data_IF_830282273168
#
_entry.id   IF_830282273168
#
_cell.length_a   1.000
_cell.length_b   1.000
_cell.length_c   1.000
_cell.angle_alpha   90.00
_cell.angle_beta   90.00
_cell.angle_gamma   90.00
#
_symmetry.space_group_name_H-M   'P 1'
#
loop_
_entity.id
_entity.type
_entity.pdbx_description
1 polymer ?
#
# COMPACT_ATOMS: atom_id res chain seq x y z
N UNK A 1 4.59 1.83 31.20
CA UNK A 1 4.35 2.31 30.14
C UNK A 1 4.34 1.72 29.30
N UNK A 2 4.03 0.37 29.23
CA UNK A 2 4.77 -0.46 28.06
C UNK A 2 3.57 -0.94 26.96
N UNK A 3 3.31 -0.56 25.93
CA UNK A 3 2.27 -0.88 24.82
C UNK A 3 2.32 -0.85 23.39
N UNK A 4 3.69 -0.81 22.94
CA UNK A 4 3.41 -0.54 21.67
C UNK A 4 5.46 -1.88 21.09
N UNK A 5 4.86 -3.34 21.60
CA UNK A 5 5.97 -4.34 21.04
C UNK A 5 5.40 -5.70 20.72
N UNK A 6 3.74 -5.61 20.64
CA UNK A 6 3.25 -6.95 21.15
C UNK A 6 2.98 -7.30 19.27
N UNK A 7 3.16 -6.47 18.29
CA UNK A 7 3.42 -6.64 16.74
C UNK A 7 4.60 -7.46 16.52
N UNK A 8 5.80 -7.57 17.35
CA UNK A 8 7.16 -8.05 17.04
C UNK A 8 6.88 -9.36 17.60
N UNK A 9 6.06 -10.67 18.27
CA UNK A 9 6.22 -11.94 18.86
C UNK A 9 5.18 -12.35 18.81
N UNK A 10 4.91 -13.25 17.43
CA UNK A 10 3.83 -14.19 17.16
C UNK A 10 3.54 -15.65 17.13
N UNK A 11 3.37 -16.58 17.58
CA UNK A 11 3.81 -17.71 18.33
C UNK A 11 3.39 -19.47 17.97
N UNK A 12 3.71 -20.30 18.31
CA UNK A 12 3.65 -21.60 18.67
C UNK A 12 2.39 -22.86 17.36
N UNK A 13 2.98 -23.57 17.04
CA UNK A 13 1.77 -24.43 16.39
C UNK A 13 2.60 -25.24 14.65
N UNK A 14 3.40 -26.24 14.80
CA UNK A 14 3.87 -26.72 13.33
C UNK A 14 2.67 -27.84 12.59
N UNK A 15 2.30 -27.52 11.27
CA UNK A 15 1.99 -28.00 10.31
C UNK A 15 2.51 -27.83 9.20
N UNK A 16 2.81 -28.98 7.99
CA UNK A 16 3.67 -28.92 6.97
C UNK A 16 2.73 -29.24 6.28
N UNK A 17 2.82 -28.03 5.33
CA UNK A 17 1.50 -28.07 3.91
C UNK A 17 2.64 -28.93 2.60
N UNK A 18 1.77 -29.93 2.13
CA UNK A 18 2.32 -30.46 0.96
C UNK A 18 1.22 -29.69 0.27
N UNK A 19 2.34 -28.92 -1.00
CA UNK A 19 1.70 -28.42 -2.08
C UNK A 19 1.90 -29.41 -3.06
N UNK A 20 0.83 -29.58 -4.08
CA UNK A 20 0.44 -30.24 -4.99
C UNK A 20 1.61 -30.03 -6.43
N UNK A 21 2.03 -31.59 -7.34
CA UNK A 21 2.63 -31.03 -8.13
C UNK A 21 2.25 -29.68 -9.30
N UNK A 22 3.24 -28.88 -9.68
CA UNK A 22 3.25 -28.18 -11.19
C UNK A 22 4.72 -28.09 -11.45
N UNK A 23 5.15 -28.91 -12.81
CA UNK A 23 6.54 -28.44 -13.28
C UNK A 23 7.36 -28.71 -12.35
N UNK A 24 8.62 -29.51 -12.63
CA UNK A 24 9.62 -29.50 -12.51
C UNK A 24 10.89 -28.31 -11.83
N UNK A 25 9.64 -27.77 -10.75
CA UNK A 25 10.35 -27.05 -9.74
C UNK A 25 11.59 -27.58 -9.00
N UNK A 26 12.82 -26.86 -9.12
CA UNK A 26 14.06 -27.20 -8.54
C UNK A 26 14.30 -25.90 -7.04
N UNK A 27 14.68 -26.72 -6.07
CA UNK A 27 15.84 -26.19 -5.66
C UNK A 27 17.16 -25.68 -5.51
N UNK A 28 17.09 -24.42 -5.64
CA UNK A 28 18.26 -23.30 -6.15
C UNK A 28 19.63 -23.80 -5.48
N UNK A 29 20.65 -23.28 -5.61
CA UNK A 29 22.04 -23.42 -4.84
C UNK A 29 21.68 -22.34 -4.40
N UNK A 30 22.96 -21.94 -3.56
CA UNK A 30 23.32 -20.57 -2.63
C UNK A 30 23.67 -19.25 -4.15
N UNK A 31 24.30 -20.10 -4.55
CA UNK A 31 24.64 -18.94 -5.53
C UNK A 31 24.06 -18.22 -6.78
N UNK A 32 23.40 -19.58 -7.04
CA UNK A 32 21.88 -19.10 -7.88
C UNK A 32 20.74 -18.44 -7.02
N UNK A 33 20.54 -18.61 -5.79
CA UNK A 33 19.92 -18.00 -5.14
C UNK A 33 20.21 -16.18 -4.66
N UNK A 34 21.27 -16.29 -4.23
CA UNK A 34 22.03 -15.07 -4.24
C UNK A 34 22.28 -14.08 -5.57
N UNK A 35 21.99 -14.64 -6.83
CA UNK A 35 22.27 -13.58 -7.79
C UNK A 35 20.50 -13.70 -8.19
N UNK A 36 19.49 -14.20 -7.87
CA UNK A 36 18.33 -13.78 -7.97
C UNK A 36 17.66 -12.90 -7.12
N UNK A 37 18.39 -12.59 -5.98
CA UNK A 37 18.18 -11.69 -5.16
C UNK A 37 18.59 -10.48 -5.15
N UNK A 38 20.02 -10.36 -5.06
CA UNK A 38 20.97 -9.16 -6.50
C UNK A 38 19.88 -8.63 -7.55
N UNK A 39 19.66 -9.34 -8.05
CA UNK A 39 18.56 -8.70 -9.08
C UNK A 39 17.37 -8.52 -9.32
N UNK A 40 16.68 -9.18 -7.92
CA UNK A 40 15.64 -7.93 -7.61
C UNK A 40 15.64 -6.77 -6.79
N UNK A 41 17.09 -6.89 -6.25
CA UNK A 41 17.44 -5.54 -5.36
C UNK A 41 17.46 -4.35 -6.79
N UNK A 42 18.46 -4.67 -7.60
CA UNK A 42 19.02 -4.15 -8.52
C UNK A 42 17.81 -3.43 -9.06
N UNK A 43 16.91 -4.75 -9.60
CA UNK A 43 15.55 -3.66 -10.71
C UNK A 43 14.74 -2.87 -9.43
N UNK A 44 14.54 -3.31 -8.01
CA UNK A 44 14.04 -2.29 -7.21
C UNK A 44 14.48 -0.70 -7.24
N UNK A 45 15.78 -0.68 -6.68
CA UNK A 45 16.48 0.69 -7.17
C UNK A 45 16.51 1.13 -8.78
N UNK A 46 16.27 0.73 -9.93
CA UNK A 46 15.94 0.62 -11.25
C UNK A 46 14.64 1.84 -11.25
N UNK A 47 13.77 0.90 -10.89
CA UNK A 47 12.41 1.15 -11.13
C UNK A 47 11.53 2.35 -10.50
N UNK A 48 12.14 2.68 -8.95
CA UNK A 48 12.17 3.44 -8.13
C UNK A 48 12.38 4.49 -9.25
N UNK A 49 13.76 4.75 -9.41
CA UNK A 49 14.67 5.98 -9.99
C UNK A 49 13.71 6.27 -11.45
N UNK A 50 13.02 5.08 -11.85
CA UNK A 50 12.27 5.66 -13.28
C UNK A 50 10.82 6.37 -12.98
N UNK A 51 10.24 6.01 -12.17
CA UNK A 51 8.61 6.70 -11.57
C UNK A 51 9.17 7.99 -11.56
N UNK A 52 10.18 8.54 -10.28
CA UNK A 52 10.30 9.60 -10.23
C UNK A 52 11.03 10.70 -11.10
N UNK A 53 11.22 9.74 -12.42
CA UNK A 53 11.44 10.94 -13.35
C UNK A 53 10.21 11.08 -14.26
N UNK A 54 8.99 10.25 -14.17
CA UNK A 54 7.66 11.04 -15.05
C UNK A 54 7.45 12.18 -14.64
N UNK A 55 6.81 12.54 -15.50
CA UNK A 55 6.30 14.09 -15.57
C UNK A 55 5.31 14.17 -14.56
N UNK A 56 4.45 13.53 -14.49
CA UNK A 56 3.26 13.25 -13.73
C UNK A 56 3.22 13.16 -12.23
N UNK A 57 4.61 12.35 -11.87
CA UNK A 57 5.41 12.61 -10.57
C UNK A 57 5.80 13.67 -10.20
N UNK A 58 6.60 14.28 -10.69
CA UNK A 58 7.25 15.28 -10.80
C UNK A 58 6.46 16.80 -10.92
N UNK A 59 5.28 17.04 -11.21
CA UNK A 59 4.04 18.04 -11.77
C UNK A 59 3.30 18.03 -10.42
N UNK A 60 2.95 16.26 -9.89
CA UNK A 60 2.20 16.37 -8.28
C UNK A 60 3.10 16.59 -7.15
N UNK A 61 4.36 16.42 -7.02
CA UNK A 61 5.33 16.68 -6.23
C UNK A 61 5.60 18.45 -6.25
N UNK A 62 5.65 18.84 -7.20
CA UNK A 62 5.69 20.39 -7.41
C UNK A 62 4.74 21.13 -7.10
N UNK A 63 3.25 20.99 -7.74
CA UNK A 63 1.61 21.16 -6.87
C UNK A 63 1.78 21.21 -5.45
N UNK A 64 2.20 20.15 -5.07
CA UNK A 64 2.11 20.11 -3.46
C UNK A 64 3.08 21.17 -2.49
N UNK A 65 4.34 20.68 -3.19
CA UNK A 65 5.57 21.46 -2.52
C UNK A 65 6.06 23.07 -2.29
N UNK A 66 5.65 23.09 -3.49
CA UNK A 66 6.27 24.58 -3.90
C UNK A 66 5.05 25.54 -4.73
N UNK A 67 3.67 25.13 -4.22
CA UNK A 67 2.94 26.14 -5.06
C UNK A 67 2.26 26.44 -3.40
N UNK A 68 1.40 27.27 -3.23
CA UNK A 68 0.28 27.83 -1.85
C UNK A 68 -1.03 26.79 -2.47
N UNK A 69 -1.43 25.98 -2.02
CA UNK A 69 -2.58 25.56 -1.93
C UNK A 69 -3.75 26.36 -2.49
N UNK A 70 -4.81 26.41 -3.42
CA UNK A 70 -5.56 27.21 -3.90
C UNK A 70 -6.82 26.85 -2.78
N UNK A 71 -6.35 26.07 -1.57
CA UNK A 71 -8.15 25.19 -0.69
C UNK A 71 -7.57 25.88 0.54
N UNK A 72 -6.49 26.14 0.81
CA UNK A 72 -5.86 26.29 2.50
C UNK A 72 -6.59 27.20 3.29
N UNK A 73 -7.19 28.05 2.86
CA UNK A 73 -8.42 29.36 3.27
C UNK A 73 -9.50 28.67 4.23
N UNK A 74 -10.30 27.93 3.70
CA UNK A 74 -11.23 26.83 4.35
C UNK A 74 -11.09 25.97 5.99
N UNK A 75 -9.87 26.27 6.03
CA UNK A 75 -9.17 24.50 6.93
C UNK A 75 -9.88 25.17 9.03
N UNK A 76 -10.65 26.43 8.88
CA UNK A 76 -11.00 26.85 9.90
C UNK A 76 -12.50 25.50 10.66
N UNK A 77 -12.90 24.53 9.81
CA UNK A 77 -14.04 23.36 10.50
C UNK A 77 -13.22 22.54 11.56
N UNK A 78 -13.55 22.69 12.46
CA UNK A 78 -13.31 21.55 13.73
C UNK A 78 -13.14 20.28 13.06
N UNK A 79 -11.76 19.66 12.68
CA UNK A 79 -11.49 18.05 12.38
C UNK A 79 -12.82 17.38 13.38
N UNK A 80 -13.52 16.59 12.85
CA UNK A 80 -14.02 15.42 13.37
C UNK A 80 -12.63 14.89 14.15
N UNK A 81 -12.95 14.39 15.30
CA UNK A 81 -12.00 13.59 15.99
C UNK A 81 -11.67 12.45 16.20
N UNK A 82 -12.97 11.74 14.89
CA UNK A 82 -12.75 10.41 13.94
C UNK A 82 -12.54 10.22 13.18
N UNK A 83 -11.04 10.06 12.43
CA UNK A 83 -10.53 9.75 11.11
C UNK A 83 -11.60 9.01 10.57
N UNK A 84 -12.64 9.29 9.13
CA UNK A 84 -13.22 8.26 8.43
C UNK A 84 -12.13 7.60 8.50
N UNK A 85 -13.05 6.16 8.25
CA UNK A 85 -12.48 5.15 7.92
C UNK A 85 -12.04 5.13 6.15
N UNK A 86 -12.58 6.21 5.32
CA UNK A 86 -11.65 6.41 4.23
C UNK A 86 -10.75 7.30 4.11
N UNK A 87 -10.25 7.85 5.19
CA UNK A 87 -8.92 8.49 5.62
C UNK A 87 -8.04 7.38 6.06
N UNK A 88 -8.30 6.38 7.02
CA UNK A 88 -8.07 5.49 7.00
C UNK A 88 -7.92 4.40 5.49
N UNK A 89 -8.25 3.96 5.14
CA UNK A 89 -8.59 3.09 3.94
C UNK A 89 -7.19 4.31 2.67
N UNK A 90 -7.27 5.42 2.78
CA UNK A 90 -6.59 5.91 1.99
C UNK A 90 -4.83 6.36 3.07
N UNK A 91 -4.68 6.76 4.19
CA UNK A 91 -3.46 6.62 4.55
C UNK A 91 -3.01 5.34 4.59
N UNK A 92 -3.92 3.87 4.50
CA UNK A 92 -3.26 2.85 4.22
C UNK A 92 -3.01 2.51 3.18
N UNK A 93 -3.57 3.02 2.04
CA UNK A 93 -2.76 2.95 0.53
C UNK A 93 -1.43 4.25 0.67
N UNK A 94 -1.43 4.89 1.66
CA UNK A 94 -0.07 5.51 2.02
C UNK A 94 0.83 4.95 2.92
N UNK A 95 0.56 4.43 3.81
CA UNK A 95 1.41 3.98 4.70
C UNK A 95 2.07 2.40 3.94
N UNK A 96 1.28 1.90 3.34
CA UNK A 96 1.94 0.86 2.20
C UNK A 96 2.59 0.93 1.40
N UNK A 97 2.27 2.49 0.78
CA UNK A 97 3.51 2.77 -0.46
C UNK A 97 5.07 3.97 0.63
N UNK A 98 6.31 3.08 0.16
CA UNK A 98 6.96 3.60 0.08
C UNK A 98 8.07 4.29 1.44
N UNK A 99 7.89 3.40 2.55
CA UNK A 99 8.95 3.87 4.18
C UNK A 99 10.23 3.65 3.80
N UNK A 100 11.17 3.56 2.69
CA UNK A 100 12.27 4.09 3.14
C UNK A 100 12.82 4.07 0.99
N UNK A 101 12.28 3.99 0.43
CA UNK A 101 12.79 4.97 -0.39
C UNK A 101 11.61 6.83 -0.81
N UNK A 102 12.50 7.71 -0.19
CA UNK A 102 11.76 8.32 0.18
C UNK A 102 11.25 9.83 -0.99
N UNK A 103 10.81 8.89 -2.13
CA UNK A 103 10.95 9.78 -3.33
C UNK A 103 9.51 9.73 -3.84
N UNK A 104 8.50 8.77 -3.28
CA UNK A 104 7.18 9.02 -4.21
C UNK A 104 5.58 9.34 -3.53
N UNK A 105 6.03 10.40 -2.59
CA UNK A 105 4.72 10.76 -2.03
C UNK A 105 3.55 11.10 -2.46
N UNK A 106 2.45 10.57 -3.02
CA UNK A 106 1.00 11.15 -3.23
C UNK A 106 -0.15 12.56 -2.58
N UNK A 107 0.63 13.66 -2.99
CA UNK A 107 0.36 14.51 -2.17
C UNK A 107 -1.24 15.23 -2.59
N UNK A 108 -2.53 14.40 -2.99
CA UNK A 108 -3.39 14.99 -3.05
C UNK A 108 -4.47 15.30 -1.88
N UNK A 109 -3.45 14.85 -0.63
CA UNK A 109 -4.43 14.74 0.65
C UNK A 109 -4.67 16.04 1.16
N UNK A 110 -4.40 17.20 0.32
CA UNK A 110 -4.81 18.40 0.70
C UNK A 110 -6.08 18.70 0.37
N UNK A 111 -7.05 17.87 0.92
CA UNK A 111 -8.17 18.54 0.95
C UNK A 111 -9.53 18.80 0.10
N UNK A 112 -9.75 18.16 -0.77
CA UNK A 112 -10.83 18.04 -1.49
C UNK A 112 -12.27 17.45 -1.53
N UNK A 113 -12.56 16.16 -0.45
CA UNK A 113 -13.83 15.56 -0.28
C UNK A 113 -14.56 15.91 0.39
N UNK A 114 -13.72 16.83 1.85
CA UNK A 114 -15.03 17.40 2.44
C UNK A 114 -15.45 18.72 2.14
N UNK A 115 -14.85 19.25 1.35
CA UNK A 115 -15.38 20.36 0.68
C UNK A 115 -15.70 20.79 -1.00
N UNK A 116 -14.96 19.27 -1.75
CA UNK A 116 -15.26 19.50 -2.91
C UNK A 116 -16.65 20.41 -3.95
N UNK A 117 -17.32 20.35 -3.08
CA UNK A 117 -18.83 20.83 -3.55
C UNK A 117 -18.62 22.05 -3.29
N UNK A 118 -17.37 22.31 -2.28
CA UNK A 118 -18.06 24.20 -1.73
C UNK A 118 -16.28 24.98 -2.89
N UNK A 119 -15.44 24.28 -3.75
CA UNK A 119 -14.29 24.03 -4.19
C UNK A 119 -14.22 24.53 -5.98
N UNK A 120 -15.81 23.82 -6.49
CA UNK A 120 -15.97 23.47 -7.76
C UNK A 120 -15.94 24.55 -8.39
N UNK A 121 -15.32 24.40 -10.10
CA UNK A 121 -15.09 26.15 -10.71
C UNK A 121 -13.65 25.39 -11.26
N UNK A 122 -12.99 27.12 -12.21
CA UNK A 122 -11.38 26.54 -12.43
C UNK A 122 -10.83 27.85 -11.40
N UNK A 123 -9.61 27.43 -10.67
CA UNK A 123 -8.40 27.96 -10.27
C UNK A 123 -7.40 27.94 -10.86
N UNK A 124 -6.87 29.29 -11.02
CA UNK A 124 -5.74 29.92 -12.13
C UNK A 124 -5.09 30.48 -11.32
N UNK A 125 -3.81 29.65 -11.34
CA UNK A 125 -2.37 30.76 -11.12
C UNK A 125 -2.44 31.59 -11.30
N UNK A 126 -1.60 33.22 -10.65
CA UNK A 126 -1.48 34.24 -11.33
C UNK A 126 -0.04 34.85 -10.47
N UNK A 127 0.61 35.59 -11.05
CA UNK A 127 2.01 36.31 -10.07
C UNK A 127 1.34 37.11 -8.46
N UNK A 128 -0.05 36.98 -8.41
CA UNK A 128 -0.90 37.53 -6.88
C UNK A 128 -1.72 36.81 -6.69
N UNK A 129 -1.52 35.47 -6.48
CA UNK A 129 -2.33 34.61 -5.95
C UNK A 129 -3.19 33.84 -7.29
N UNK A 130 -4.42 32.71 -6.65
CA UNK A 130 -4.83 32.40 -6.58
C UNK A 130 -6.45 33.21 -7.13
N UNK A 131 -6.77 33.17 -8.69
CA UNK A 131 -8.22 33.29 -8.68
C UNK A 131 -9.08 32.13 -9.08
N UNK A 132 -10.62 32.69 -8.88
CA UNK A 132 -11.40 31.48 -9.04
C UNK A 132 -12.13 31.82 -9.82
N UNK A 133 -12.86 30.79 -10.82
CA UNK A 133 -14.48 31.29 -11.82
C UNK A 133 -14.97 29.41 -11.65
N UNK A 134 -16.59 29.88 -11.16
CA UNK A 134 -17.37 29.34 -10.80
C UNK A 134 -17.61 28.01 -11.72
N UNK A 135 -16.76 28.10 -13.31
CA UNK A 135 -17.13 27.09 -13.90
C UNK A 135 -16.11 26.26 -14.01
N UNK A 136 -16.17 24.89 -14.33
CA UNK A 136 -17.69 23.97 -14.65
C UNK A 136 -18.15 23.73 -12.91
N UNK A 137 -19.20 23.79 -13.28
CA UNK A 137 -20.22 23.15 -11.67
C UNK A 137 -20.56 21.86 -11.14
N UNK A 138 -19.60 21.31 -11.70
CA UNK A 138 -19.50 19.68 -11.44
C UNK A 138 -17.89 18.99 -10.96
N UNK A 139 -16.65 20.00 -11.71
CA UNK A 139 -15.40 19.36 -11.45
C UNK A 139 -14.73 20.96 -10.87
N UNK A 140 -13.68 20.42 -10.06
CA UNK A 140 -12.69 21.48 -9.59
C UNK A 140 -11.64 20.96 -10.69
N UNK A 141 -11.27 22.67 -11.30
CA UNK A 141 -10.17 22.29 -12.41
C UNK A 141 -9.12 23.37 -11.73
N UNK A 142 -7.97 22.82 -11.30
CA UNK A 142 -6.65 23.55 -11.35
C UNK A 142 -5.25 24.30 -12.61
N UNK A 143 -5.46 24.92 -12.77
CA UNK A 143 -4.18 25.33 -13.70
C UNK A 143 -3.14 26.55 -12.99
N UNK A 144 -2.45 25.73 -13.29
CA UNK A 144 -0.66 26.38 -13.18
C UNK A 144 0.68 26.57 -13.88
N UNK A 145 1.45 27.34 -13.79
CA UNK A 145 2.65 27.08 -14.77
C UNK A 145 3.72 25.77 -13.91
N UNK A 146 3.95 24.84 -14.95
CA UNK A 146 4.99 24.14 -14.72
C UNK A 146 6.29 24.38 -15.78
N UNK A 147 7.53 24.22 -15.56
CA UNK A 147 8.34 24.33 -13.58
C UNK A 147 7.66 25.51 -13.66
N UNK A 148 8.10 26.16 -12.57
CA UNK A 148 8.18 27.68 -11.83
C UNK A 148 8.21 28.82 -12.87
N UNK A 149 8.94 28.66 -13.59
CA UNK A 149 9.68 30.12 -14.57
C UNK A 149 8.34 29.81 -15.75
N UNK A 150 7.31 28.66 -15.41
CA UNK A 150 6.72 28.84 -17.23
C UNK A 150 6.28 30.31 -16.97
N UNK A 151 5.86 31.47 -18.47
CA UNK A 151 5.01 32.21 -18.57
C UNK A 151 3.27 31.86 -18.46
N UNK A 152 3.10 30.40 -19.01
CA UNK A 152 1.84 30.16 -19.08
C UNK A 152 1.25 28.90 -18.14
N UNK A 153 0.19 29.06 -17.68
CA UNK A 153 -0.81 27.86 -16.86
C UNK A 153 -0.69 26.74 -18.01
N UNK A 154 0.48 26.00 -17.97
CA UNK A 154 0.37 25.02 -18.67
C UNK A 154 0.20 23.50 -18.50
N UNK A 155 -0.42 23.18 -16.52
CA UNK A 155 -0.84 21.68 -16.52
C UNK A 155 -1.88 22.68 -16.04
N UNK A 156 -2.41 21.26 -16.08
CA UNK A 156 -4.77 21.54 -15.41
C UNK A 156 -4.27 20.54 -15.06
N UNK A 157 -4.95 20.21 -13.49
CA UNK A 157 -5.06 19.09 -12.58
C UNK A 157 -6.52 19.34 -12.39
N UNK A 158 -7.60 18.17 -12.75
CA UNK A 158 -8.89 18.40 -13.08
C UNK A 158 -9.34 16.89 -11.83
N UNK A 159 -10.25 17.48 -11.23
CA UNK A 159 -11.44 16.37 -9.81
C UNK A 159 -12.37 16.24 -10.63
N UNK A 160 -13.10 15.03 -11.28
CA UNK A 160 -14.33 14.81 -11.36
C UNK A 160 -14.36 14.14 -11.16
N UNK A 161 -16.02 13.63 -11.08
CA UNK A 161 -16.95 12.04 -11.09
C UNK A 161 -16.79 12.28 -9.67
N UNK A 162 -16.91 12.94 -8.56
CA UNK A 162 -16.87 12.85 -7.19
C UNK A 162 -18.30 12.63 -7.12
N UNK A 163 -18.61 11.59 -6.44
CA UNK A 163 -19.90 10.78 -5.70
C UNK A 163 -19.50 10.56 -3.80
N UNK A 164 -20.43 10.68 -2.97
CA UNK A 164 -20.88 10.34 -1.62
C UNK A 164 -21.44 9.64 -1.40
N UNK A 165 -21.72 9.06 -0.10
CA UNK A 165 -22.80 8.50 0.60
C UNK A 165 -22.52 8.65 2.00
N UNK A 166 -23.94 8.51 2.58
CA UNK A 166 -24.22 8.61 4.25
C UNK A 166 -23.90 7.49 4.56
N UNK A 167 -22.67 7.34 5.69
CA UNK A 167 -22.73 6.09 6.46
C UNK A 167 -22.32 6.35 8.12
N UNK A 168 -23.63 5.96 8.53
CA UNK A 168 -23.60 6.62 10.26
C UNK A 168 -23.55 8.02 10.64
N UNK A 169 -24.29 8.28 9.67
CA UNK A 169 -24.47 9.96 9.77
C UNK A 169 -23.71 10.90 9.59
N UNK A 170 -22.64 10.80 8.55
CA UNK A 170 -21.32 10.86 8.34
C UNK A 170 -21.22 11.12 6.51
N UNK A 171 -20.61 11.85 5.59
CA UNK A 171 -20.64 11.89 4.21
C UNK A 171 -19.77 11.30 4.19
N UNK A 172 -19.23 10.12 3.49
CA UNK A 172 -18.11 9.66 3.20
C UNK A 172 -17.85 9.62 1.42
N UNK A 173 -16.85 9.55 1.03
CA UNK A 173 -16.64 9.67 -0.45
C UNK A 173 -16.67 8.17 -1.00
N UNK A 174 -17.65 8.10 -2.53
CA UNK A 174 -17.40 6.51 -3.40
C UNK A 174 -16.72 7.04 -4.36
N UNK A 175 -16.35 7.60 -4.93
CA UNK A 175 -15.64 7.87 -6.14
C UNK A 175 -14.94 9.12 -6.50
N UNK A 176 -14.16 9.63 -6.42
CA UNK A 176 -13.46 10.46 -7.40
C UNK A 176 -12.16 9.70 -8.34
N UNK A 177 -12.27 10.79 -9.37
CA UNK A 177 -10.90 11.06 -10.67
C UNK A 177 -10.57 12.18 -10.45
N UNK A 178 -8.83 11.87 -10.76
CA UNK A 178 -7.66 13.17 -10.64
C UNK A 178 -6.94 12.85 -12.16
N UNK A 179 -7.05 13.87 -12.70
CA UNK A 179 -6.65 13.53 -14.57
C UNK A 179 -4.96 15.04 -14.03
N UNK A 180 -4.27 14.79 -14.87
CA UNK A 180 -3.16 15.93 -14.89
C UNK A 180 -3.27 15.99 -16.45
N UNK A 181 -3.02 17.27 -16.98
CA UNK A 181 -2.51 17.61 -18.09
C UNK A 181 -1.12 18.18 -18.30
N UNK A 182 -0.01 18.35 -19.19
CA UNK A 182 0.93 18.71 -18.92
C UNK A 182 1.09 19.18 -20.81
N UNK A 183 0.56 20.36 -21.43
CA UNK A 183 1.19 20.78 -22.47
C UNK A 183 -0.53 20.14 -23.33
N UNK A 184 -1.79 19.64 -22.60
CA UNK A 184 -2.46 19.35 -23.21
C UNK A 184 -2.57 17.33 -23.33
N UNK A 185 -1.09 17.40 -22.59
CA UNK A 185 -0.93 15.63 -23.22
C UNK A 185 -1.44 15.06 -21.33
N UNK A 186 -2.17 14.25 -21.22
CA UNK A 186 -2.32 13.48 -20.02
C UNK A 186 -0.70 12.92 -19.44
N UNK A 187 -0.68 12.98 -18.55
CA UNK A 187 0.65 12.43 -18.05
C UNK A 187 0.46 11.71 -16.14
N UNK A 188 -1.15 11.55 -15.69
CA UNK A 188 -1.25 11.09 -15.01
C UNK A 188 -2.82 11.27 -14.64
N UNK A 189 -3.31 9.81 -14.03
CA UNK A 189 -4.54 9.26 -13.86
C UNK A 189 -4.69 8.84 -12.65
N UNK A 190 -5.33 9.42 -11.88
CA UNK A 190 -5.91 7.82 -10.85
C UNK A 190 -7.55 8.90 -10.67
N UNK A 191 -7.75 7.30 -9.51
CA UNK A 191 -9.36 6.54 -9.93
C UNK A 191 -9.81 5.91 -8.65
N UNK A 192 -10.28 6.67 -7.84
CA UNK A 192 -10.76 6.16 -6.35
C UNK A 192 -12.49 5.46 -6.40
N UNK A 193 -12.76 4.25 -5.89
CA UNK A 193 -13.70 3.66 -5.82
C UNK A 193 -14.00 3.64 -4.81
N UNK A 194 -15.02 3.08 -3.84
CA UNK A 194 -15.43 2.51 -2.86
C UNK A 194 -17.31 2.31 -3.03
N UNK A 195 -17.02 0.79 -2.13
CA UNK A 195 -18.49 0.14 -1.65
C UNK A 195 -18.89 -0.01 -0.34
N UNK A 196 -19.90 0.99 -0.14
CA UNK A 196 -19.76 0.68 1.84
C UNK A 196 -20.76 0.67 1.76
N UNK A 197 -21.16 -0.74 2.54
CA UNK A 197 -22.43 -1.08 3.22
C UNK A 197 -22.87 -0.10 4.46
N UNK A 198 -21.95 -0.28 5.28
CA UNK A 198 -21.41 0.25 6.72
C UNK A 198 -19.67 0.22 7.30
N UNK A 199 -19.41 0.86 8.18
CA UNK A 199 -18.30 0.75 8.82
C UNK A 199 -17.38 -0.73 8.99
N UNK A 200 -18.47 -1.72 9.07
CA UNK A 200 -17.43 -2.96 9.25
C UNK A 200 -17.80 -3.94 7.91
N UNK A 201 -18.12 -3.52 7.03
CA UNK A 201 -18.38 -3.74 5.61
C UNK A 201 -18.18 -2.86 4.44
N UNK A 202 -17.05 -3.16 3.55
CA UNK A 202 -16.73 -2.06 2.92
C UNK A 202 -15.67 -2.47 1.95
N UNK A 203 -15.04 -1.85 0.55
CA UNK A 203 -14.21 -2.11 -0.49
C UNK A 203 -13.98 -1.25 -0.96
N UNK A 204 -12.78 -1.10 -1.02
CA UNK A 204 -11.99 0.42 -1.56
C UNK A 204 -11.39 -0.52 -2.79
N UNK A 205 -11.07 0.57 -4.00
CA UNK A 205 -10.00 0.45 -4.99
C UNK A 205 -9.55 2.15 -5.59
N UNK A 206 -8.44 1.86 -5.85
CA UNK A 206 -7.40 2.88 -6.43
C UNK A 206 -6.59 2.32 -7.71
N UNK A 207 -6.68 2.87 -8.60
CA UNK A 207 -5.95 2.58 -9.85
C UNK A 207 -5.69 4.19 -10.15
N UNK A 208 -3.93 3.97 -10.28
CA UNK A 208 -3.37 4.99 -10.58
C UNK A 208 -2.66 4.96 -12.02
N UNK A 209 -2.43 6.02 -13.08
CA UNK A 209 -1.35 5.71 -14.08
C UNK A 209 -0.88 6.87 -14.22
N UNK A 210 0.82 6.57 -14.39
CA UNK A 210 1.92 7.70 -14.49
C UNK A 210 2.94 6.99 -15.87
N UNK A 211 2.13 7.24 -16.93
CA UNK A 211 2.40 6.20 -18.25
C UNK A 211 4.57 6.07 -18.34
N UNK A 212 4.98 5.22 -18.21
CA UNK A 212 4.59 4.06 -18.49
C UNK A 212 3.58 2.86 -17.48
N UNK A 213 3.80 3.47 -16.09
CA UNK A 213 3.43 2.53 -14.82
C UNK A 213 1.78 2.80 -14.92
N UNK A 214 1.23 1.83 -14.15
CA UNK A 214 -0.06 1.64 -13.56
C UNK A 214 0.11 0.90 -12.18
N UNK A 215 -0.49 1.47 -11.27
CA UNK A 215 -0.71 1.03 -9.89
C UNK A 215 -2.51 0.63 -9.80
N UNK A 216 -2.53 -0.44 -8.64
CA UNK A 216 -3.88 -0.89 -8.78
C UNK A 216 -4.04 -1.59 -7.25
N UNK A 217 -4.83 -0.72 -6.07
CA UNK A 217 -4.78 -1.31 -4.64
C UNK A 217 -6.21 -1.51 -4.82
N UNK A 218 -6.30 -3.01 -3.96
CA UNK A 218 -7.85 -3.12 -4.15
C UNK A 218 -8.08 -3.85 -2.67
N UNK A 219 -8.72 -3.08 -1.46
CA UNK A 219 -8.81 -3.76 0.09
C UNK A 219 -10.47 -3.79 0.35
N UNK A 220 -10.42 -4.89 0.89
CA UNK A 220 -11.70 -5.04 1.22
C UNK A 220 -12.30 -5.51 3.31
N UNK A 221 -12.96 -5.29 3.66
CA UNK A 221 -12.89 -5.62 5.02
C UNK A 221 -14.66 -5.88 4.88
N UNK A 222 -14.98 -7.21 6.07
CA UNK A 222 -16.42 -7.53 5.91
C UNK A 222 -16.36 -8.50 7.37
N UNK A 223 -17.08 -7.67 8.28
CA UNK A 223 -16.85 -8.45 9.97
C UNK A 223 -18.86 -9.07 10.10
N UNK A 224 -18.99 -9.11 8.74
CA UNK A 224 -20.58 -9.23 8.63
C UNK A 224 -21.08 -11.03 9.04
N UNK A 225 -20.19 -11.96 9.00
CA UNK A 225 -20.11 -13.48 9.18
C UNK A 225 -19.88 -13.92 10.27
N UNK A 226 -20.93 -14.70 10.96
CA UNK A 226 -20.70 -15.68 11.72
C UNK A 226 -19.56 -15.62 12.88
N UNK A 227 -19.09 -14.29 13.46
CA UNK A 227 -17.96 -14.78 14.50
C UNK A 227 -17.09 -14.20 13.65
N UNK A 228 -16.70 -13.61 12.52
CA UNK A 228 -15.87 -13.73 11.76
C UNK A 228 -15.59 -12.56 11.34
N UNK A 229 -13.89 -11.94 11.49
CA UNK A 229 -13.54 -10.75 10.27
C UNK A 229 -12.92 -11.14 8.95
N UNK A 230 -13.27 -10.89 7.57
CA UNK A 230 -12.04 -11.01 7.07
C UNK A 230 -11.46 -9.48 6.39
N UNK A 231 -10.52 -9.66 5.67
CA UNK A 231 -9.72 -9.05 5.42
C UNK A 231 -8.99 -9.55 4.14
N UNK A 232 -9.51 -8.54 2.88
CA UNK A 232 -8.25 -9.25 1.89
C UNK A 232 -7.94 -7.33 1.27
N UNK A 233 -6.53 -7.77 0.76
CA UNK A 233 -5.75 -6.39 0.50
C UNK A 233 -5.15 -7.19 -1.30
N UNK A 234 -5.07 -6.30 -2.56
CA UNK A 234 -4.58 -6.64 -3.21
C UNK A 234 -3.84 -5.39 -4.25
N UNK A 235 -2.40 -5.57 -3.78
CA UNK A 235 -1.72 -4.44 -4.56
C UNK A 235 -1.36 -5.00 -6.23
N UNK A 236 -1.15 -3.97 -6.99
CA UNK A 236 -0.49 -4.29 -8.23
C UNK A 236 0.26 -3.07 -8.85
N UNK A 237 2.09 -3.46 -8.88
CA UNK A 237 2.53 -1.99 -9.60
C UNK A 237 2.87 -2.57 -10.71
N UNK A 238 2.71 -2.36 -12.16
CA UNK A 238 3.05 -2.37 -13.30
C UNK A 238 3.42 -1.67 -14.09
N UNK A 239 4.59 -2.08 -15.19
CA UNK A 239 5.09 -0.95 -16.23
C UNK A 239 5.29 -1.68 -17.30
N UNK A 240 4.31 -0.97 -18.51
CA UNK A 240 4.36 -1.35 -20.00
C UNK A 240 3.75 -2.39 -19.85
N UNK A 241 2.52 -2.62 -18.79
CA UNK A 241 1.66 -3.96 -18.44
C UNK A 241 2.40 -4.86 -17.70
N UNK A 242 3.21 -5.42 -18.07
CA UNK A 242 4.12 -6.07 -17.02
C UNK A 242 4.09 -6.34 -15.23
N UNK A 243 3.44 -7.04 -14.75
CA UNK A 243 3.71 -7.40 -13.40
C UNK A 243 5.59 -6.74 -12.59
N UNK A 244 5.67 -5.92 -12.16
CA UNK A 244 6.73 -5.96 -11.34
C UNK A 244 6.95 -5.79 -9.56
N UNK A 245 5.90 -5.32 -9.17
CA UNK A 245 5.34 -5.24 -7.20
C UNK A 245 3.98 -6.21 -7.48
N UNK A 246 3.64 -6.83 -6.63
CA UNK A 246 1.88 -7.23 -5.94
C UNK A 246 2.44 -7.49 -5.06
N UNK A 247 1.13 -6.95 -4.21
CA UNK A 247 0.74 -8.12 -2.96
C UNK A 247 -0.25 -8.45 -2.82
N UNK A 248 -0.76 -9.63 -2.41
CA UNK A 248 -2.13 -10.33 -2.38
C UNK A 248 -2.08 -11.10 -0.96
N UNK A 249 -2.81 -10.49 -0.15
CA UNK A 249 -3.35 -11.20 1.06
C UNK A 249 -4.55 -11.12 1.53
N UNK A 250 -4.71 -12.39 2.61
CA UNK A 250 -6.04 -12.75 2.84
C UNK A 250 -5.80 -13.24 4.22
N UNK A 251 -6.79 -12.17 5.35
CA UNK A 251 -6.82 -12.54 6.94
C UNK A 251 -7.93 -12.83 7.05
N UNK A 252 -8.16 -13.85 8.14
CA UNK A 252 -9.61 -14.39 8.72
C UNK A 252 -9.34 -14.46 10.21
N UNK A 253 -9.92 -13.65 10.85
CA UNK A 253 -10.32 -13.91 12.44
C UNK A 253 -11.48 -14.87 12.67
N UNK A 254 -11.32 -15.71 13.33
CA UNK A 254 -12.38 -16.46 14.07
C UNK A 254 -12.45 -16.04 15.27
N UNK A 255 -13.07 -15.30 16.05
CA UNK A 255 -13.92 -15.01 17.18
C UNK A 255 -14.15 -16.41 17.72
N UNK A 256 -13.57 -17.38 19.02
CA UNK A 256 -13.58 -18.34 19.33
C UNK A 256 -14.44 -17.94 21.02
N UNK A 257 -13.98 -16.82 21.81
CA UNK A 257 -14.80 -16.26 23.21
C UNK A 257 -13.95 -14.87 22.87
N UNK A 258 -14.58 -14.10 23.80
CA UNK A 258 -14.21 -12.54 24.34
C UNK A 258 -12.63 -12.26 24.24
N UNK A 259 -11.90 -13.61 24.34
CA UNK A 259 -10.71 -13.65 24.88
C UNK A 259 -9.72 -14.17 23.83
N UNK A 260 -10.18 -15.33 22.88
CA UNK A 260 -9.20 -15.41 21.85
C UNK A 260 -9.97 -15.52 20.76
N UNK A 261 -9.51 -15.59 19.48
CA UNK A 261 -9.61 -15.76 18.26
C UNK A 261 -8.64 -16.63 17.83
N UNK A 262 -8.71 -17.20 16.93
CA UNK A 262 -8.03 -18.06 15.73
C UNK A 262 -8.11 -17.17 14.30
N UNK A 263 -6.82 -17.03 14.24
CA UNK A 263 -6.19 -16.01 12.76
C UNK A 263 -5.75 -16.92 11.50
N UNK A 264 -5.38 -16.73 10.57
CA UNK A 264 -5.40 -17.33 8.95
C UNK A 264 -4.78 -16.18 8.39
N UNK A 265 -3.76 -15.70 8.57
CA UNK A 265 -3.45 -14.68 7.56
C UNK A 265 -2.08 -16.10 6.31
N UNK A 266 -2.68 -15.49 4.73
CA UNK A 266 -2.01 -15.88 3.50
C UNK A 266 -1.86 -14.91 2.99
N UNK A 267 -0.67 -15.07 2.54
CA UNK A 267 0.01 -13.87 1.91
C UNK A 267 0.96 -13.87 0.92
N UNK A 268 1.02 -13.23 -0.34
CA UNK A 268 1.87 -13.50 -1.85
C UNK A 268 2.63 -11.73 -1.83
N UNK A 269 4.08 -11.97 -2.17
CA UNK A 269 4.20 -10.81 -2.12
C UNK A 269 4.96 -10.82 -3.55
N UNK A 270 5.36 -10.16 -4.47
CA UNK A 270 6.21 -10.26 -5.35
C UNK A 270 6.93 -9.27 -5.73
N UNK A 271 8.59 -9.23 -6.15
CA UNK A 271 9.27 -8.62 -6.18
C UNK A 271 10.08 -8.48 -7.46
N UNK A 272 9.80 -8.22 -8.21
CA UNK A 272 11.06 -8.25 -9.88
C UNK A 272 10.48 -10.17 -10.19
N UNK A 273 11.51 -10.46 -10.14
CA UNK A 273 11.66 -12.38 -10.25
C UNK A 273 11.21 -13.10 -8.91
N UNK A 274 11.11 -12.32 -7.64
CA UNK A 274 11.33 -13.06 -6.51
C UNK A 274 9.57 -13.48 -5.89
N UNK A 275 8.84 -14.15 -5.38
CA UNK A 275 7.77 -14.47 -4.82
C UNK A 275 7.84 -15.07 -3.29
N UNK A 276 7.38 -14.21 -2.61
CA UNK A 276 7.04 -14.58 -1.28
C UNK A 276 5.75 -15.00 -0.44
N UNK A 277 6.24 -15.83 -0.06
CA UNK A 277 4.73 -17.06 0.48
C UNK A 277 5.28 -16.77 1.89
N UNK A 278 3.70 -16.13 2.42
CA UNK A 278 3.67 -16.26 4.03
C UNK A 278 2.04 -16.52 4.38
N UNK A 279 2.30 -17.86 5.43
CA UNK A 279 1.28 -18.36 6.10
C UNK A 279 1.74 -18.18 7.67
N UNK A 280 0.43 -17.51 8.26
CA UNK A 280 0.31 -17.37 9.67
C UNK A 280 -0.82 -17.85 10.42
N UNK A 281 -0.68 -18.83 10.65
CA UNK A 281 -1.53 -19.35 11.56
C UNK A 281 -1.85 -19.75 12.99
N UNK A 282 -3.03 -19.32 13.88
CA UNK A 282 -2.39 -18.87 15.19
C UNK A 282 -3.62 -18.86 16.09
N UNK A 283 -4.03 -19.22 17.05
CA UNK A 283 -4.53 -18.74 18.37
C UNK A 283 -3.88 -17.35 18.69
N UNK A 284 -4.83 -16.49 18.71
CA UNK A 284 -4.56 -14.74 19.91
C UNK A 284 -3.39 -15.40 21.15
N UNK A 285 -3.81 -16.05 22.05
CA UNK A 285 -3.06 -16.42 23.06
C UNK A 285 -1.33 -16.54 22.23
N UNK A 286 -1.20 -17.89 21.46
CA UNK A 286 -0.23 -18.52 20.98
C UNK A 286 0.99 -17.42 20.30
N UNK A 287 0.26 -15.98 20.42
CA UNK A 287 0.78 -15.40 19.77
C UNK A 287 2.01 -14.37 20.69
N UNK A 288 1.35 -14.33 22.42
CA UNK A 288 2.28 -13.60 23.11
C UNK A 288 3.26 -14.65 23.94
N UNK A 289 3.53 -15.88 23.66
CA UNK A 289 4.03 -16.82 24.30
C UNK A 289 4.71 -18.17 24.01
N UNK A 290 4.61 -18.92 22.55
CA UNK A 290 5.20 -19.52 21.73
C UNK A 290 6.73 -19.46 20.94
N UNK A 291 6.68 -19.90 19.78
CA UNK A 291 7.89 -19.47 18.63
C UNK A 291 7.75 -19.64 17.78
N UNK A 292 8.16 -18.19 16.97
CA UNK A 292 7.59 -17.69 15.57
C UNK A 292 7.32 -18.93 14.25
N UNK A 293 8.55 -19.67 14.70
CA UNK A 293 8.73 -20.69 13.56
C UNK A 293 7.80 -21.85 13.17
N UNK A 294 6.82 -21.89 14.91
CA UNK A 294 5.68 -22.92 14.37
C UNK A 294 4.16 -22.36 13.94
N UNK A 295 4.58 -20.74 13.86
CA UNK A 295 3.13 -20.20 13.11
C UNK A 295 3.27 -19.78 12.12
N UNK A 296 4.80 -19.20 11.36
CA UNK A 296 5.12 -18.41 10.62
C UNK A 296 5.58 -19.76 9.74
N UNK A 297 4.84 -19.48 8.42
CA UNK A 297 5.52 -20.29 7.11
C UNK A 297 5.95 -19.35 6.44
N UNK A 298 7.23 -19.07 5.99
CA UNK A 298 7.66 -17.95 5.23
C UNK A 298 8.80 -19.20 4.38
N UNK A 299 8.68 -18.38 3.10
CA UNK A 299 9.56 -18.87 1.82
C UNK A 299 9.54 -17.96 1.10
N UNK A 300 10.86 -17.86 0.10
CA UNK A 300 11.16 -17.29 -1.07
C UNK A 300 11.03 -18.36 -2.46
N UNK A 301 10.36 -18.15 -3.15
CA UNK A 301 10.67 -18.41 -4.64
C UNK A 301 10.90 -17.76 -5.47
N UNK A 302 10.71 -18.26 -6.82
CA UNK A 302 10.91 -17.43 -8.27
C UNK A 302 10.04 -17.38 -8.45
N UNK A 303 9.28 -16.27 -9.67
CA UNK A 303 7.76 -16.10 -10.13
C UNK A 303 7.78 -17.46 -10.94
N UNK A 304 8.87 -17.96 -11.43
CA UNK A 304 8.96 -19.43 -12.02
C UNK A 304 8.39 -20.97 -11.11
N UNK A 305 8.35 -20.56 -10.34
CA UNK A 305 8.44 -21.59 -9.03
C UNK A 305 9.23 -22.26 -8.36
N UNK A 306 10.99 -22.21 -8.55
CA UNK A 306 11.83 -22.51 -8.00
C UNK A 306 12.00 -22.01 -6.87
N UNK A 307 12.18 -22.72 -5.70
CA UNK A 307 12.60 -22.75 -4.55
C UNK A 307 13.96 -22.17 -4.29
N UNK A 308 14.12 -20.54 -3.89
CA UNK A 308 15.33 -20.24 -3.44
C UNK A 308 15.72 -19.74 -1.82
N UNK A 309 15.01 -20.23 -0.68
CA UNK A 309 15.08 -20.45 0.14
C UNK A 309 13.57 -20.63 1.50
N UNK A 310 13.82 -20.50 2.70
CA UNK A 310 12.76 -19.92 3.57
C UNK A 310 13.60 -19.08 4.81
N UNK A 311 12.37 -18.85 5.49
CA UNK A 311 13.20 -17.88 6.53
C UNK A 311 12.72 -18.32 7.88
N UNK A 312 13.48 -18.16 8.74
CA UNK A 312 13.44 -18.84 9.76
C UNK A 312 13.75 -17.56 10.96
N UNK A 313 13.23 -17.56 12.49
CA UNK A 313 13.05 -16.83 13.41
C UNK A 313 14.17 -17.50 14.20
N UNK A 314 15.79 -16.86 14.69
CA UNK A 314 16.76 -16.67 15.67
C UNK A 314 16.48 -16.17 16.60
N UNK A 315 16.78 -16.63 17.99
CA UNK A 315 16.57 -15.88 19.04
C UNK A 315 18.11 -15.37 19.63
N UNK A 316 18.36 -14.06 19.47
CA UNK A 316 19.32 -13.17 19.96
C UNK A 316 18.87 -12.47 20.93
N UNK A 317 19.80 -12.37 21.87
CA UNK A 317 19.68 -11.11 22.81
C UNK A 317 18.53 -10.88 23.76
N UNK A 318 17.53 -11.75 23.53
CA UNK A 318 15.78 -11.98 24.00
C UNK A 318 15.03 -11.29 22.71
N UNK A 319 15.76 -10.98 21.64
CA UNK A 319 14.74 -10.57 20.64
C UNK A 319 14.78 -11.52 19.15
N UNK A 320 14.12 -11.73 18.61
CA UNK A 320 13.65 -12.66 17.34
C UNK A 320 14.40 -12.08 16.51
N UNK A 321 15.55 -13.11 15.75
CA UNK A 321 15.65 -11.98 14.77
C UNK A 321 15.66 -13.12 13.10
N UNK A 322 15.36 -12.51 12.07
CA UNK A 322 14.91 -13.43 10.33
C UNK A 322 15.91 -13.54 10.02
N UNK A 323 16.07 -14.82 10.07
CA UNK A 323 17.19 -15.17 8.97
C UNK A 323 16.82 -15.56 8.06
N UNK A 324 17.51 -15.84 6.59
CA UNK A 324 17.29 -16.00 5.71
C UNK A 324 18.37 -17.85 5.38
N UNK A 325 17.53 -18.80 5.17
CA UNK A 325 18.07 -20.23 5.51
C UNK A 325 17.65 -20.65 3.95
N UNK A 326 19.36 -20.66 3.39
CA UNK A 326 19.31 -21.15 1.75
C UNK A 326 19.36 -22.73 1.94
N UNK A 327 18.74 -23.17 0.44
CA UNK A 327 18.50 -24.90 0.44
C UNK A 327 19.35 -25.59 1.05
N UNK A 328 20.21 -25.09 1.06
CA UNK A 328 21.96 -25.82 1.49
C UNK A 328 21.73 -25.87 3.21
N UNK A 329 20.77 -25.39 3.99
CA UNK A 329 20.82 -24.94 5.28
C UNK A 329 21.50 -24.38 5.96
N UNK A 330 22.67 -22.92 4.86
CA UNK A 330 23.39 -22.21 5.64
C UNK A 330 22.56 -20.70 5.73
N UNK A 331 22.68 -20.23 7.09
CA UNK A 331 21.63 -19.12 7.35
C UNK A 331 22.21 -17.59 7.12
N UNK A 332 21.82 -16.20 6.78
CA UNK A 332 22.28 -15.48 6.81
C UNK A 332 21.41 -14.28 7.46
N UNK A 333 21.40 -13.60 8.09
CA UNK A 333 20.40 -12.41 8.51
C UNK A 333 19.71 -11.58 7.75
N UNK A 334 18.46 -11.66 7.14
CA UNK A 334 17.81 -11.09 6.37
C UNK A 334 18.03 -9.81 5.48
N UNK A 335 17.90 -8.99 6.45
CA UNK A 335 18.43 -8.01 6.20
C UNK A 335 19.47 -7.56 5.61
N UNK A 336 20.63 -8.45 5.90
CA UNK A 336 21.97 -8.32 6.02
C UNK A 336 21.96 -8.77 4.13
N UNK A 337 21.07 -9.74 3.74
CA UNK A 337 21.67 -10.58 2.15
C UNK A 337 20.65 -9.81 1.42
N UNK A 338 19.63 -8.93 1.76
CA UNK A 338 18.39 -8.34 1.03
C UNK A 338 17.86 -7.61 1.82
N UNK A 339 18.59 -6.45 2.02
CA UNK A 339 18.29 -4.71 2.41
C UNK A 339 16.83 -4.58 2.10
N UNK A 340 16.61 -3.86 0.84
CA UNK A 340 15.19 -3.41 0.23
C UNK A 340 13.87 -4.07 0.29
N UNK A 341 14.60 -5.68 -0.18
CA UNK A 341 13.60 -6.80 0.00
C UNK A 341 13.18 -6.52 0.97
N UNK A 342 14.07 -7.04 1.93
CA UNK A 342 13.74 -7.15 3.33
C UNK A 342 12.48 -6.15 3.78
N UNK A 343 13.20 -4.76 4.03
CA UNK A 343 12.49 -3.51 4.34
C UNK A 343 10.89 -3.44 3.81
N UNK A 344 10.66 -3.70 2.65
CA UNK A 344 9.11 -4.10 1.57
C UNK A 344 8.77 -4.72 2.65
N UNK A 345 9.81 -6.25 2.22
CA UNK A 345 8.28 -7.11 2.88
C UNK A 345 7.78 -6.90 4.78
N UNK A 346 9.15 -6.29 5.17
CA UNK A 346 8.54 -5.96 6.99
C UNK A 346 7.14 -5.11 6.74
N UNK A 347 7.31 -4.10 5.88
CA UNK A 347 6.19 -3.00 5.48
C UNK A 347 4.83 -3.93 4.98
N UNK A 348 5.27 -4.32 4.26
CA UNK A 348 3.70 -5.29 4.07
C UNK A 348 3.42 -6.13 5.25
N UNK A 349 4.47 -7.00 5.99
CA UNK A 349 3.82 -7.28 7.15
C UNK A 349 3.17 -6.59 8.31
N UNK A 350 3.80 -5.58 8.38
CA UNK A 350 3.60 -4.41 9.37
C UNK A 350 2.19 -3.68 9.13
N UNK A 351 1.73 -3.57 7.59
CA UNK A 351 0.81 -2.96 7.15
C UNK A 351 -0.50 -4.06 7.50
N UNK A 352 -0.37 -5.39 6.90
CA UNK A 352 -1.46 -6.40 7.57
C UNK A 352 -1.64 -6.68 9.28
N UNK A 353 -0.73 -6.09 9.81
CA UNK A 353 -1.31 -6.10 11.66
C UNK A 353 -1.80 -4.53 12.15
N UNK A 354 -1.31 -3.47 11.15
CA UNK A 354 -1.77 -2.71 11.60
C UNK A 354 -3.21 -2.10 11.55
N UNK A 355 -3.80 -2.80 10.26
CA UNK A 355 -4.87 -2.73 10.02
C UNK A 355 -6.15 -3.86 10.88
N UNK A 356 -5.10 -4.74 11.80
CA UNK A 356 -6.07 -5.55 12.55
C UNK A 356 -6.09 -5.21 14.48
N UNK A 357 -4.96 -4.22 14.34
CA UNK A 357 -4.89 -3.44 15.95
C UNK A 357 -5.81 -1.94 16.15
N UNK A 358 -6.50 -1.35 15.33
CA UNK A 358 -7.47 -0.13 15.27
C UNK A 358 -9.07 -0.41 15.31
N UNK A 359 -9.23 -1.89 15.05
CA UNK A 359 -10.55 -2.00 15.43
C UNK A 359 -11.49 -2.73 16.74
#
# INVERSE_FOLDING_TARGET
MKKNSMIALLMAGMFAFVACDKDDTKNLNKDEAQQQITNAEQELIAKSGEIVATDGYKIQEYFATQLPSPFYSKSNVLKSVVPSNFQKAYELTRESLLLENPEIDFYFEHFILWFFNDVKGTWNWTPNGWTHETTPTDNVVVKFPYPAGNASNNVTVTYYDFSSTLVDGQTVPTDIKVKIEYNNTQVFTLAYSATIANIEKFSTKVDVTFSPFAISNEESIDVSVNDKVLYSKKFTFKKDGKLFYSEDANLTITILNEESADVLITAKMVIGNLEFRLKIEANTNEFETGNPNDIVLLSLYTTGGDKVGDFVFVEEERDWVLYFKFNSGEQVKAETLMPLVSERFFSFIDDLFSNISEN
#
